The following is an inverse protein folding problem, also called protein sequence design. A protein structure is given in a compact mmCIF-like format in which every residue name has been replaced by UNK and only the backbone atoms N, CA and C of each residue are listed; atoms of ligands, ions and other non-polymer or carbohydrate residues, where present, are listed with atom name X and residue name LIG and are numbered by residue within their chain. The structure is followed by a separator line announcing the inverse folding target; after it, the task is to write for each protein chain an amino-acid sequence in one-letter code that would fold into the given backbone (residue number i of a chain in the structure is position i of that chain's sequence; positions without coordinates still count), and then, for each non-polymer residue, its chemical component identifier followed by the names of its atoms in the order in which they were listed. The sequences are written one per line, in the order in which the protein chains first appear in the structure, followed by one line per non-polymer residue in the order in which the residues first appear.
data_IF_110894081276
#
_entry.id   IF_110894081276
#
_cell.length_a   1.000
_cell.length_b   1.000
_cell.length_c   1.000
_cell.angle_alpha   90.00
_cell.angle_beta   90.00
_cell.angle_gamma   90.00
#
_symmetry.space_group_name_H-M   'P 1'
#
loop_
_entity.id
_entity.type
_entity.pdbx_description
1 polymer ?
#
# COMPACT_ATOMS: atom_id res chain seq x y z
N UNK A 1 13.67 14.89 -13.57
CA UNK A 1 12.63 13.46 -14.13
C UNK A 1 13.63 12.43 -13.04
N UNK A 2 14.41 11.68 -13.76
CA UNK A 2 15.11 10.28 -13.82
C UNK A 2 15.25 10.98 -11.92
N UNK A 3 15.97 11.36 -10.80
CA UNK A 3 16.12 11.70 -9.66
C UNK A 3 14.74 12.19 -9.23
N UNK A 4 13.57 12.56 -9.32
CA UNK A 4 12.64 12.69 -9.10
C UNK A 4 11.59 11.22 -9.23
N UNK A 5 11.94 10.42 -9.63
CA UNK A 5 11.30 8.84 -10.13
C UNK A 5 11.80 8.14 -9.16
N UNK A 6 13.14 8.12 -8.72
CA UNK A 6 13.83 7.85 -7.64
C UNK A 6 13.44 8.38 -5.99
N UNK A 7 13.29 9.69 -5.96
CA UNK A 7 12.48 9.91 -4.73
C UNK A 7 10.97 9.35 -4.37
N UNK A 8 10.33 9.46 -5.56
CA UNK A 8 8.95 8.75 -5.38
C UNK A 8 9.03 7.47 -5.09
N UNK A 9 9.75 6.99 -5.88
CA UNK A 9 10.32 5.01 -5.34
C UNK A 9 10.87 5.28 -4.25
N UNK A 10 11.67 5.64 -3.83
CA UNK A 10 12.18 5.50 -2.29
C UNK A 10 11.12 6.29 -1.40
N UNK A 11 10.30 7.03 -2.01
CA UNK A 11 9.31 7.32 -0.73
C UNK A 11 7.52 6.63 -0.67
N UNK A 12 7.85 5.39 -1.98
CA UNK A 12 6.53 4.59 -1.92
C UNK A 12 7.23 3.36 -1.10
N UNK A 13 8.63 2.88 -1.25
CA UNK A 13 9.39 2.00 -1.01
C UNK A 13 9.07 2.13 0.99
N UNK A 14 9.71 3.25 1.35
CA UNK A 14 9.27 3.55 2.48
C UNK A 14 8.28 3.60 3.22
N UNK A 15 7.10 4.08 2.47
CA UNK A 15 5.50 4.14 2.97
C UNK A 15 5.67 2.53 2.99
N UNK A 16 5.98 2.01 1.88
CA UNK A 16 5.41 0.38 2.31
C UNK A 16 6.15 -0.18 3.49
N UNK A 17 7.49 -0.03 4.20
CA UNK A 17 7.57 -0.27 5.06
C UNK A 17 7.16 0.09 6.27
N UNK A 18 7.33 1.42 6.39
CA UNK A 18 6.58 2.08 7.65
C UNK A 18 5.25 1.23 7.83
N UNK A 19 4.27 0.97 6.27
CA UNK A 19 2.98 0.43 6.89
C UNK A 19 3.16 -0.67 7.83
N UNK A 20 4.07 -2.07 6.82
CA UNK A 20 4.27 -3.17 7.58
C UNK A 20 4.59 -3.31 9.06
N UNK A 21 5.23 -2.22 9.29
CA UNK A 21 5.42 -2.17 11.32
C UNK A 21 4.59 -1.70 11.48
N UNK A 22 3.70 -0.61 10.86
CA UNK A 22 1.89 -0.79 11.89
C UNK A 22 1.38 -1.73 11.45
N UNK A 23 1.48 -2.69 10.82
CA UNK A 23 0.85 -3.84 10.91
C UNK A 23 0.74 -4.92 11.52
N UNK A 24 2.54 -4.75 12.06
CA UNK A 24 3.26 -6.02 13.09
C UNK A 24 2.44 -5.91 14.31
N UNK A 25 1.97 -5.01 14.69
CA UNK A 25 1.24 -4.53 16.41
C UNK A 25 -0.01 -4.92 16.11
N UNK A 26 -0.56 -4.27 14.94
CA UNK A 26 -2.49 -4.97 15.02
C UNK A 26 -3.04 -5.37 13.55
N UNK A 27 -4.19 -5.75 13.96
CA UNK A 27 -4.92 -5.85 13.13
C UNK A 27 -5.69 -5.26 12.12
N UNK A 28 -5.48 -5.19 11.03
CA UNK A 28 -6.18 -4.58 10.16
C UNK A 28 -8.17 -4.47 10.29
N UNK A 29 -8.50 -4.99 10.65
CA UNK A 29 -9.93 -4.36 11.10
C UNK A 29 -9.98 -3.81 12.41
N UNK A 30 -9.21 -3.51 12.85
CA UNK A 30 -9.42 -2.91 13.93
C UNK A 30 -9.40 -0.88 13.34
N UNK A 31 -10.40 -0.05 13.61
CA UNK A 31 -10.15 1.16 13.68
C UNK A 31 -9.10 1.77 13.51
N UNK A 32 -8.37 1.75 14.80
CA UNK A 32 -7.55 2.48 14.90
C UNK A 32 -5.97 2.25 14.45
N UNK A 33 -6.02 1.19 13.54
CA UNK A 33 -5.26 0.83 12.49
C UNK A 33 -5.59 1.24 11.28
N UNK A 34 -6.95 1.68 10.72
CA UNK A 34 -6.79 2.33 9.49
C UNK A 34 -6.50 3.96 9.58
N UNK A 35 -7.07 4.40 11.12
CA UNK A 35 -6.85 6.10 11.66
C UNK A 35 -5.42 5.76 11.53
N UNK A 36 -4.40 5.15 11.80
CA UNK A 36 -3.19 5.74 11.52
C UNK A 36 -2.01 5.40 10.55
N UNK A 37 -2.92 4.50 10.07
CA UNK A 37 -2.79 4.15 8.39
C UNK A 37 -3.30 5.57 7.61
N UNK A 38 -4.24 5.50 7.83
CA UNK A 38 -4.59 6.91 6.72
C UNK A 38 -3.50 8.32 7.17
N UNK A 39 -3.36 8.63 8.60
CA UNK A 39 -2.50 9.35 8.98
C UNK A 39 -0.88 9.20 8.55
N UNK A 40 -0.53 8.09 8.76
CA UNK A 40 0.83 7.76 7.62
C UNK A 40 1.11 8.02 6.06
N UNK A 41 -0.26 7.56 5.55
CA UNK A 41 -0.41 8.07 3.95
C UNK A 41 -0.66 9.01 3.56
N UNK A 42 -1.33 9.92 4.29
CA UNK A 42 -1.33 11.19 4.40
C UNK A 42 -0.02 11.97 4.65
N UNK A 43 1.02 11.92 5.35
CA UNK A 43 1.75 12.27 5.60
C UNK A 43 2.81 12.07 4.92
N UNK A 44 3.04 10.99 3.99
CA UNK A 44 3.99 10.91 3.18
C UNK A 44 3.11 11.32 1.59
N UNK A 45 1.96 11.77 1.36
CA UNK A 45 1.14 12.69 0.71
C UNK A 45 1.85 13.84 0.24
N UNK A 46 1.75 14.99 1.94
CA UNK A 46 2.02 15.84 2.36
C UNK A 46 3.84 15.98 1.55
N UNK A 47 4.42 15.06 2.78
CA UNK A 47 6.22 15.07 2.00
C UNK A 47 6.37 14.84 0.45
N UNK A 48 5.70 14.08 -0.25
CA UNK A 48 5.56 13.95 -1.52
C UNK A 48 5.07 15.38 -2.61
N UNK A 49 4.41 15.96 -1.53
CA UNK A 49 4.30 17.16 -2.20
C UNK A 49 4.69 18.40 -1.87
N UNK A 50 5.54 18.37 -0.62
CA UNK A 50 6.55 19.71 -0.53
C UNK A 50 7.87 19.51 -0.83
N UNK A 51 8.46 17.99 -1.77
CA UNK A 51 9.78 17.81 -2.02
C UNK A 51 9.28 17.84 -3.74
N UNK A 52 8.11 18.24 -3.83
CA UNK A 52 7.95 17.97 -5.80
C UNK A 52 8.71 19.03 -6.35
N UNK A 53 9.06 18.62 -7.75
CA UNK A 53 9.26 19.79 -9.02
C UNK A 53 8.29 20.60 -9.58
N UNK A 54 8.14 21.52 -9.90
CA UNK A 54 7.10 21.80 -10.46
C UNK A 54 7.42 21.89 -11.77
N UNK A 55 6.60 21.82 -12.20
CA UNK A 55 6.79 21.66 -13.89
C UNK A 55 6.52 23.22 -14.56
N UNK A 56 5.35 24.33 -13.54
CA UNK A 56 5.40 25.23 -13.41
C UNK A 56 5.38 25.81 -12.66
N UNK A 57 4.91 27.03 -12.44
CA UNK A 57 4.82 27.18 -10.57
C UNK A 57 3.65 27.41 -9.83
N UNK A 58 3.52 26.43 -8.93
CA UNK A 58 2.16 25.78 -8.28
C UNK A 58 1.51 24.50 -9.18
N UNK A 59 2.04 23.91 -10.27
CA UNK A 59 1.58 23.10 -11.51
C UNK A 59 2.57 21.87 -10.97
N UNK A 60 2.45 20.73 -10.19
CA UNK A 60 3.09 19.97 -9.36
C UNK A 60 2.63 18.25 -9.66
N UNK A 61 3.45 17.42 -10.25
CA UNK A 61 3.35 15.90 -10.74
C UNK A 61 3.43 15.41 -9.93
N UNK A 62 3.13 14.53 -8.73
CA UNK A 62 3.71 13.29 -8.34
C UNK A 62 3.31 12.20 -7.71
N UNK A 63 3.88 11.55 -6.81
CA UNK A 63 2.95 9.95 -6.28
C UNK A 63 1.81 9.77 -5.38
N UNK A 64 1.29 11.14 -5.73
CA UNK A 64 0.02 11.24 -4.91
C UNK A 64 -1.16 10.38 -5.20
N UNK A 65 -1.39 10.16 -6.51
CA UNK A 65 -2.25 9.17 -7.16
C UNK A 65 -2.08 7.90 -6.48
N UNK A 66 -0.83 7.34 -6.83
CA UNK A 66 -0.20 6.35 -6.14
C UNK A 66 -0.48 6.26 -4.80
N UNK A 67 -0.19 6.65 -4.00
CA UNK A 67 -0.08 7.00 -2.34
C UNK A 67 -1.39 6.65 -2.06
N UNK A 68 -2.34 7.69 -2.83
CA UNK A 68 -3.58 7.75 -2.48
C UNK A 68 -4.53 6.56 -2.54
N UNK A 69 -4.31 6.03 -3.84
CA UNK A 69 -5.28 5.24 -4.01
C UNK A 69 -4.91 3.17 -3.62
N UNK A 70 -3.52 3.31 -3.71
CA UNK A 70 -2.68 2.55 -2.82
C UNK A 70 -3.61 2.21 -1.46
N UNK A 71 -3.80 3.60 -0.56
CA UNK A 71 -4.06 4.04 0.81
C UNK A 71 -5.82 3.16 0.91
N UNK A 72 -7.08 4.05 -0.26
CA UNK A 72 -8.09 3.49 -0.24
C UNK A 72 -7.56 1.67 -0.14
N UNK A 73 -7.00 1.66 -0.98
CA UNK A 73 -7.18 -0.11 -1.50
C UNK A 73 -6.70 -1.09 -0.06
N UNK A 74 -5.70 -0.47 0.37
CA UNK A 74 -5.01 -1.52 1.54
C UNK A 74 -5.20 -1.40 3.03
N UNK A 75 -5.61 -0.03 3.02
CA UNK A 75 -5.89 0.93 4.32
C UNK A 75 -7.00 0.65 4.75
N UNK A 76 -7.85 0.65 3.42
CA UNK A 76 -9.62 0.65 3.97
C UNK A 76 -10.50 2.25 3.70
N UNK A 77 -11.80 2.60 3.79
CA UNK A 77 -12.60 3.57 3.83
C UNK A 77 -11.89 4.35 4.64
N UNK A 78 -11.70 4.20 6.03
CA UNK A 78 -11.42 5.50 7.34
C UNK A 78 -9.38 5.42 6.40
N UNK A 79 -8.60 4.93 6.39
CA UNK A 79 -7.71 5.42 6.23
C UNK A 79 -7.39 6.33 4.74
N UNK A 80 -8.13 5.81 4.02
CA UNK A 80 -8.65 6.89 2.65
C UNK A 80 -9.10 8.17 3.10
N UNK A 81 -9.80 8.58 3.67
CA UNK A 81 -10.75 9.35 4.54
C UNK A 81 -9.86 10.28 4.87
N UNK A 82 -9.16 9.81 5.81
CA UNK A 82 -8.18 10.80 6.57
C UNK A 82 -7.18 10.92 5.80
N UNK A 83 -6.49 10.50 5.17
CA UNK A 83 -5.02 10.29 3.79
C UNK A 83 -5.88 11.35 2.64
N UNK A 84 -6.73 11.42 2.28
CA UNK A 84 -7.58 12.13 1.35
C UNK A 84 -8.15 13.82 2.19
N UNK A 85 -8.57 13.84 3.43
CA UNK A 85 -8.35 14.95 4.37
C UNK A 85 -7.12 15.58 4.30
N UNK A 86 -6.15 15.20 4.67
CA UNK A 86 -4.68 15.54 5.12
C UNK A 86 -4.33 15.91 3.21
N UNK A 87 -4.30 15.56 2.30
CA UNK A 87 -3.87 15.73 1.25
C UNK A 87 -4.82 16.64 0.35
N UNK A 88 -6.16 16.59 0.39
CA UNK A 88 -6.80 17.85 -0.07
C UNK A 88 -6.35 19.37 0.54
N UNK A 89 -7.01 19.64 2.20
CA UNK A 89 -6.02 20.73 2.78
C UNK A 89 -4.76 21.33 2.68
N UNK A 90 -3.97 20.30 2.63
CA UNK A 90 -2.50 20.70 1.93
C UNK A 90 -2.32 21.34 0.37
N UNK A 91 -3.01 20.32 -0.26
CA UNK A 91 -3.25 21.01 -1.42
C UNK A 91 -3.75 21.99 -1.47
N UNK A 92 -4.64 22.59 -0.76
CA UNK A 92 -5.71 23.92 -0.93
C UNK A 92 -4.96 24.87 -0.67
N UNK A 93 -3.97 24.75 0.55
CA UNK A 93 -2.69 25.34 1.17
C UNK A 93 -1.98 25.88 0.32
N UNK A 94 -0.72 24.87 -0.86
CA UNK A 94 -0.41 25.43 -1.85
C UNK A 94 -0.58 26.27 -2.53
N UNK A 95 -1.86 26.16 -3.41
CA UNK A 95 -2.93 27.22 -4.23
C UNK A 95 -2.19 26.47 -5.79
N UNK A 96 -1.90 27.41 -6.18
CA UNK A 96 -1.71 27.39 -7.74
C UNK A 96 -2.80 27.02 -9.02
N UNK A 97 -2.17 27.24 -10.47
CA UNK A 97 -3.41 26.80 -11.56
C UNK A 97 -4.30 25.89 -11.83
N UNK A 98 -3.09 24.48 -11.08
CA UNK A 98 -3.43 23.24 -10.75
C UNK A 98 -4.20 22.96 -9.48
N UNK A 99 -4.78 23.05 -9.19
CA UNK A 99 -5.55 23.34 -7.59
C UNK A 99 -7.15 22.54 -7.72
N UNK A 100 -7.69 23.41 -8.73
CA UNK A 100 -8.96 22.47 -9.44
C UNK A 100 -8.26 21.02 -9.87
N UNK A 101 -7.47 20.51 -10.91
CA UNK A 101 -6.76 19.50 -11.43
C UNK A 101 -6.39 18.33 -10.04
N UNK A 102 -5.79 19.14 -9.22
CA UNK A 102 -5.00 18.51 -8.21
C UNK A 102 -5.97 17.85 -7.30
N UNK A 103 -7.12 18.85 -7.14
CA UNK A 103 -8.15 18.38 -5.93
C UNK A 103 -9.20 17.06 -6.63
N UNK A 104 -9.36 17.07 -7.52
CA UNK A 104 -10.34 16.11 -8.38
C UNK A 104 -9.33 15.04 -8.28
N UNK A 105 -8.09 14.71 -8.79
CA UNK A 105 -7.12 13.80 -8.95
C UNK A 105 -6.78 13.24 -7.49
N UNK A 106 -6.94 13.91 -6.29
CA UNK A 106 -6.59 13.44 -5.14
C UNK A 106 -8.25 12.48 -4.79
N UNK A 107 -9.14 13.33 -5.37
CA UNK A 107 -10.46 12.97 -5.28
C UNK A 107 -10.54 11.69 -5.59
N UNK A 108 -10.47 11.99 -6.86
CA UNK A 108 -10.91 10.25 -7.45
C UNK A 108 -9.75 9.23 -7.37
N UNK A 109 -8.33 9.76 -7.06
CA UNK A 109 -7.29 8.37 -7.10
C UNK A 109 -7.76 7.80 -5.58
N UNK A 110 -8.41 8.81 -4.24
CA UNK A 110 -8.94 8.14 -3.42
C UNK A 110 -10.27 7.22 -3.59
N UNK A 111 -10.94 7.50 -4.35
CA UNK A 111 -12.32 7.18 -4.08
C UNK A 111 -12.24 5.42 -4.96
N UNK A 112 -11.35 5.72 -5.81
CA UNK A 112 -10.58 4.08 -6.71
C UNK A 112 -10.07 3.17 -5.76
N UNK A 113 -9.52 4.10 -5.41
CA UNK A 113 -8.31 2.80 -4.08
C UNK A 113 -9.75 2.27 -3.06
N UNK A 114 -10.87 3.14 -2.94
CA UNK A 114 -11.47 2.04 -1.56
C UNK A 114 -12.94 1.52 -2.89
N UNK A 115 -13.18 2.09 -3.82
CA UNK A 115 -13.96 0.96 -4.93
C UNK A 115 -13.38 -0.24 -4.87
N UNK A 116 -12.11 -0.16 -5.07
CA UNK A 116 -11.42 -0.92 -5.66
C UNK A 116 -10.94 -2.11 -4.45
N UNK A 117 -10.86 -1.55 -3.26
CA UNK A 117 -10.99 -2.52 -1.84
C UNK A 117 -12.16 -3.21 -1.90
N UNK A 118 -13.37 -2.50 -1.84
CA UNK A 118 -14.66 -3.45 -1.95
C UNK A 118 -14.79 -4.51 -3.01
N UNK A 119 -14.42 -4.27 -4.49
CA UNK A 119 -14.39 -4.87 -5.35
C UNK A 119 -13.29 -6.29 -5.27
N UNK A 120 -11.82 -6.28 -4.35
CA UNK A 120 -11.13 -7.28 -4.48
C UNK A 120 -12.20 -8.35 -2.74
N UNK A 121 -12.85 -7.23 -2.19
CA UNK A 121 -13.11 -7.90 -0.98
C UNK A 121 -14.28 -9.22 -1.49
N UNK A 122 -15.14 -9.05 -2.35
CA UNK A 122 -16.12 -9.17 -2.85
C UNK A 122 -15.95 -10.43 -3.82
N UNK A 123 -14.33 -10.40 -4.27
CA UNK A 123 -14.00 -11.91 -4.35
C UNK A 123 -15.17 -11.82 -6.17
N UNK A 124 -15.22 -10.94 -6.70
CA UNK A 124 -15.73 -11.20 -7.91
C UNK A 124 -14.87 -11.73 -9.01
N UNK A 125 -14.45 -12.70 -8.97
CA UNK A 125 -13.75 -13.49 -10.21
C UNK A 125 -12.21 -13.08 -10.53
N UNK A 126 -11.97 -12.10 -10.91
CA UNK A 126 -10.60 -11.86 -10.91
C UNK A 126 -9.42 -12.02 -9.67
N UNK A 127 -8.33 -12.58 -10.32
CA UNK A 127 -7.34 -12.96 -9.49
C UNK A 127 -6.77 -11.01 -8.87
N UNK A 128 -6.45 -10.64 -7.52
CA UNK A 128 -6.14 -9.84 -7.38
C UNK A 128 -5.14 -8.47 -8.35
N UNK A 129 -3.92 -9.17 -8.77
CA UNK A 129 -2.89 -9.10 -10.04
C UNK A 129 -4.14 -8.01 -10.58
N UNK A 130 -4.54 -8.49 -11.42
CA UNK A 130 -5.61 -7.92 -12.45
C UNK A 130 -6.27 -6.52 -11.79
N UNK A 131 -7.04 -6.45 -10.56
CA UNK A 131 -7.52 -5.64 -10.37
C UNK A 131 -6.82 -4.25 -9.52
N UNK A 132 -4.94 -4.66 -9.35
CA UNK A 132 -4.39 -3.80 -9.04
C UNK A 132 -3.38 -3.14 -10.54
N UNK A 133 -3.69 -3.72 -11.46
CA UNK A 133 -3.45 -3.16 -12.52
C UNK A 133 -4.32 -2.45 -13.49
N UNK A 134 -5.80 -2.40 -13.24
CA UNK A 134 -6.94 -1.99 -13.66
C UNK A 134 -6.81 -0.75 -12.98
N UNK A 135 -6.85 -0.86 -12.20
CA UNK A 135 -6.99 0.54 -10.89
C UNK A 135 -5.40 1.07 -11.35
N UNK A 136 -4.98 0.99 -11.68
CA UNK A 136 -3.32 1.63 -12.06
C UNK A 136 -3.95 2.62 -12.92
N UNK A 137 -4.18 1.88 -13.91
CA UNK A 137 -4.44 2.52 -15.13
C UNK A 137 -5.67 3.11 -14.85
N UNK A 138 -6.83 3.09 -14.42
CA UNK A 138 -8.15 3.86 -14.12
C UNK A 138 -8.09 5.22 -13.83
N UNK A 139 -6.87 5.31 -12.10
CA UNK A 139 -6.67 6.14 -11.77
C UNK A 139 -6.00 7.05 -12.84
N UNK A 140 -4.92 6.96 -13.28
CA UNK A 140 -4.05 7.65 -14.41
C UNK A 140 -4.52 7.80 -15.79
N UNK A 141 -6.05 7.47 -16.28
CA UNK A 141 -6.61 7.47 -16.94
C UNK A 141 -7.25 8.72 -16.89
N UNK A 142 -8.28 8.71 -15.56
CA UNK A 142 -8.09 10.04 -15.16
C UNK A 142 -8.12 11.18 -14.81
N UNK A 143 -6.82 10.89 -14.24
CA UNK A 143 -5.82 11.86 -14.23
C UNK A 143 -5.58 13.06 -15.54
N UNK A 144 -5.28 11.95 -16.24
CA UNK A 144 -5.27 12.89 -17.60
C UNK A 144 -6.24 13.35 -18.26
N UNK A 145 -7.29 12.68 -18.06
CA UNK A 145 -8.69 13.27 -18.46
C UNK A 145 -8.66 14.75 -17.50
N UNK A 146 -8.54 14.52 -16.39
CA UNK A 146 -8.56 16.13 -15.54
C UNK A 146 -7.95 17.52 -16.26
N UNK A 147 -7.24 16.68 -16.83
CA UNK A 147 -6.06 18.07 -17.61
C UNK A 147 -6.99 18.87 -18.40
N UNK A 148 -8.41 18.75 -18.95
CA UNK A 148 -9.26 19.51 -19.19
C UNK A 148 -9.75 20.80 -18.14
N UNK A 149 -9.33 20.46 -17.12
CA UNK A 149 -9.46 21.41 -15.95
C UNK A 149 -8.53 22.67 -15.81
N UNK A 150 -7.00 22.13 -16.23
CA UNK A 150 -6.51 23.50 -16.36
C UNK A 150 -6.44 24.33 -17.46
N UNK A 151 -5.40 25.69 -17.10
CA UNK A 151 -5.92 26.74 -18.24
C UNK A 151 -5.27 26.60 -19.08
N UNK A 152 -6.38 27.18 -20.10
CA UNK A 152 -6.14 26.06 -22.01
C UNK A 152 -4.19 27.02 -22.23
N UNK A 153 -3.68 27.56 -21.86
CA UNK A 153 -2.56 28.05 -22.25
C UNK A 153 -1.90 26.94 -21.26
N UNK A 154 -1.67 26.20 -20.68
CA UNK A 154 -1.12 24.95 -19.90
C UNK A 154 -1.51 23.67 -20.89
N UNK A 155 -2.80 23.72 -21.19
CA UNK A 155 -3.12 22.32 -21.15
C UNK A 155 -2.59 21.42 -22.35
N UNK A 156 -2.04 22.00 -23.87
CA UNK A 156 -1.26 21.06 -24.23
C UNK A 156 0.44 21.24 -23.66
N UNK A 157 0.56 21.99 -23.47
CA UNK A 157 2.27 21.66 -23.17
C UNK A 157 2.14 20.83 -21.98
N UNK A 158 1.36 20.93 -21.13
CA UNK A 158 1.33 19.61 -20.02
C UNK A 158 1.05 18.37 -20.81
N UNK A 159 -0.34 17.81 -21.56
CA UNK A 159 -0.34 16.85 -21.58
C UNK A 159 0.76 16.01 -22.90
N UNK A 160 1.10 17.02 -24.07
CA UNK A 160 2.74 16.23 -24.29
C UNK A 160 3.99 16.12 -23.75
N UNK A 161 3.47 16.31 -22.76
CA UNK A 161 5.19 16.64 -21.72
C UNK A 161 5.06 15.46 -20.80
N UNK A 162 3.70 15.15 -20.42
CA UNK A 162 3.23 13.98 -19.27
C UNK A 162 2.39 13.00 -19.58
N UNK A 163 1.90 12.91 -20.88
CA UNK A 163 1.09 11.75 -20.81
C UNK A 163 1.40 10.44 -21.11
N UNK A 164 2.77 10.49 -21.68
CA UNK A 164 3.03 9.34 -22.14
C UNK A 164 4.19 8.51 -20.53
N UNK A 165 4.60 9.75 -20.35
CA UNK A 165 5.17 9.11 -18.90
C UNK A 165 4.11 8.59 -17.76
N UNK A 166 3.58 9.04 -17.42
CA UNK A 166 2.25 9.18 -16.61
C UNK A 166 1.34 7.76 -17.09
N UNK A 167 1.16 7.55 -18.33
CA UNK A 167 0.65 6.25 -18.43
C UNK A 167 0.70 4.97 -18.61
N UNK A 168 2.64 5.25 -18.69
CA UNK A 168 3.30 3.90 -19.10
C UNK A 168 4.43 3.45 -17.27
N UNK A 169 4.85 4.61 -16.78
CA UNK A 169 5.40 4.53 -15.68
C UNK A 169 4.72 4.43 -14.06
N UNK A 170 3.77 5.55 -14.08
CA UNK A 170 2.74 5.25 -13.12
C UNK A 170 1.84 4.12 -13.06
N UNK A 171 1.10 3.49 -14.00
CA UNK A 171 0.30 2.80 -13.71
C UNK A 171 1.68 1.28 -13.46
N UNK A 172 2.70 0.91 -13.75
CA UNK A 172 3.39 0.06 -13.25
C UNK A 172 4.14 0.46 -12.23
N UNK A 173 4.51 1.83 -11.85
CA UNK A 173 4.74 2.16 -10.44
C UNK A 173 3.66 1.25 -9.03
N UNK A 174 2.43 1.83 -9.25
CA UNK A 174 1.13 1.51 -8.59
C UNK A 174 1.06 0.17 -9.10
N UNK A 175 1.36 -0.34 -10.38
CA UNK A 175 0.96 -1.74 -9.93
C UNK A 175 2.18 -2.80 -8.85
N UNK A 176 3.23 -2.16 -8.88
CA UNK A 176 4.08 -2.80 -8.02
C UNK A 176 4.74 -2.64 -6.42
N UNK A 177 3.70 -1.52 -6.49
CA UNK A 177 3.27 -1.24 -4.70
C UNK A 177 2.66 -2.21 -4.28
N UNK A 178 1.56 -1.80 -5.38
CA UNK A 178 0.62 -3.03 -4.70
C UNK A 178 0.59 -4.54 -4.85
N UNK A 179 1.50 -4.98 -5.86
CA UNK A 179 2.14 -5.98 -5.58
C UNK A 179 2.87 -6.06 -4.08
N UNK A 180 3.64 -5.21 -4.00
CA UNK A 180 4.81 -5.12 -3.00
C UNK A 180 3.73 -5.34 -1.13
N UNK A 181 2.83 -4.28 -1.17
CA UNK A 181 1.96 -4.29 -0.32
C UNK A 181 1.19 -6.07 0.08
N UNK A 182 0.72 -6.58 -0.98
CA UNK A 182 -0.01 -7.80 -1.19
C UNK A 182 1.12 -8.60 -0.84
N UNK A 183 2.44 -8.87 -0.95
CA UNK A 183 3.40 -9.64 -1.07
C UNK A 183 3.63 -9.77 0.74
N UNK A 184 3.97 -8.43 1.35
CA UNK A 184 4.14 -8.43 2.57
C UNK A 184 3.26 -8.77 3.48
N UNK A 185 1.67 -8.05 3.50
CA UNK A 185 0.40 -8.79 4.02
C UNK A 185 0.36 -10.12 4.11
N UNK A 186 0.86 -11.27 2.76
CA UNK A 186 0.60 -12.53 2.60
C UNK A 186 1.83 -12.97 3.47
N UNK A 187 2.75 -12.49 3.89
CA UNK A 187 4.26 -12.54 4.52
C UNK A 187 3.88 -12.63 6.07
N UNK A 188 3.16 -11.60 6.62
CA UNK A 188 3.33 -11.40 7.84
C UNK A 188 2.09 -12.17 8.76
N UNK A 189 0.36 -12.51 7.46
CA UNK A 189 -0.06 -14.40 7.97
C UNK A 189 0.29 -14.67 7.65
N UNK A 190 1.55 -15.62 7.02
CA UNK A 190 1.90 -16.71 7.00
C UNK A 190 2.78 -17.13 8.49
N UNK A 191 3.86 -15.74 8.40
CA UNK A 191 4.82 -15.62 9.66
C UNK A 191 3.77 -16.35 10.96
N UNK A 192 2.43 -15.43 11.05
CA UNK A 192 1.51 -15.40 11.94
C UNK A 192 0.94 -17.02 12.12
N UNK A 193 0.55 -17.33 11.12
CA UNK A 193 0.24 -19.20 11.05
C UNK A 193 1.08 -19.84 11.41
N UNK A 194 2.01 -19.82 11.29
CA UNK A 194 3.38 -20.24 10.94
C UNK A 194 3.85 -20.21 12.84
N UNK A 195 3.92 -18.95 13.24
CA UNK A 195 4.35 -19.38 14.71
C UNK A 195 2.92 -19.90 15.42
N UNK A 196 1.91 -19.97 15.31
CA UNK A 196 0.29 -20.03 15.74
C UNK A 196 0.49 -22.09 15.94
N UNK A 197 1.05 -22.17 14.83
CA UNK A 197 1.16 -23.98 14.78
C UNK A 197 2.50 -24.44 15.24
N UNK A 198 3.71 -24.03 15.48
CA UNK A 198 4.77 -24.04 16.60
C UNK A 198 4.52 -23.92 17.68
N UNK A 199 3.31 -23.31 18.30
CA UNK A 199 2.78 -23.32 19.18
C UNK A 199 2.28 -24.28 19.81
N UNK A 200 0.80 -24.62 18.57
CA UNK A 200 0.44 -25.26 19.09
C UNK A 200 1.13 -27.22 18.92
N UNK A 201 2.06 -27.18 18.05
CA UNK A 201 2.75 -27.96 18.48
C UNK A 201 3.94 -28.62 19.62
N UNK A 202 4.44 -27.77 19.81
CA UNK A 202 5.07 -27.55 21.60
C UNK A 202 3.85 -27.93 22.44
N UNK A 203 2.71 -27.29 22.36
CA UNK A 203 2.08 -27.67 24.05
C UNK A 203 1.31 -29.03 23.55
N UNK A 204 1.30 -29.51 22.74
CA UNK A 204 1.29 -31.23 22.11
C UNK A 204 2.34 -32.13 22.40
N UNK A 205 3.39 -31.63 22.16
CA UNK A 205 4.62 -32.22 22.63
C UNK A 205 5.07 -32.35 24.22
N UNK A 206 5.21 -31.29 24.75
CA UNK A 206 5.06 -31.01 26.17
C UNK A 206 4.46 -31.48 27.67
N UNK A 207 3.13 -30.84 26.89
CA UNK A 207 2.16 -31.24 27.79
C UNK A 207 1.04 -32.77 27.65
N UNK A 208 1.16 -33.40 26.66
CA UNK A 208 1.14 -34.92 26.47
C UNK A 208 2.01 -35.65 27.55
N UNK A 209 0.73 -36.57 27.70
CA UNK A 209 1.16 -37.67 28.54
C UNK A 209 1.68 -38.75 27.66
N UNK A 210 1.63 -39.31 26.60
CA UNK A 210 2.36 -39.76 25.71
C UNK A 210 3.54 -39.17 26.04
N UNK A 211 4.62 -40.53 25.99
CA UNK A 211 6.40 -40.27 25.28
C UNK A 211 6.40 -39.66 24.06
N UNK A 212 6.87 -38.93 23.24
CA UNK A 212 7.71 -38.32 22.37
C UNK A 212 8.87 -38.77 22.34
N UNK A 213 9.43 -39.14 21.22
CA UNK A 213 11.25 -38.79 21.34
C UNK A 213 11.04 -38.57 20.03
N UNK A 214 12.13 -37.60 19.95
CA UNK A 214 12.63 -36.94 18.06
C UNK A 214 14.17 -37.80 18.44
N UNK A 215 14.09 -38.75 17.06
CA UNK A 215 15.68 -39.28 16.73
C UNK A 215 15.89 -39.39 15.67
N UNK A 216 17.20 -38.93 15.65
CA UNK A 216 17.84 -39.00 14.56
C UNK A 216 17.69 -40.38 13.83
N UNK A 217 17.49 -40.70 12.70
CA UNK A 217 17.05 -41.82 12.00
C UNK A 217 18.72 -42.40 11.51
N UNK A 218 19.84 -42.02 11.27
CA UNK A 218 20.98 -42.13 10.78
C UNK A 218 21.70 -42.87 11.68
N UNK A 219 22.02 -41.93 12.76
CA UNK A 219 22.89 -41.96 14.31
C UNK A 219 21.86 -42.77 14.88
N UNK A 220 20.43 -42.85 15.45
CA UNK A 220 19.47 -43.27 16.55
C UNK A 220 19.78 -42.46 17.61
N UNK A 221 20.21 -41.54 17.52
CA UNK A 221 20.32 -40.41 18.81
C UNK A 221 19.16 -39.45 19.35
N UNK A 222 18.92 -39.71 20.42
CA UNK A 222 17.58 -39.07 21.17
C UNK A 222 18.14 -37.48 20.71
N UNK A 223 17.20 -36.66 19.78
CA UNK A 223 17.43 -35.04 19.87
C UNK A 223 16.73 -34.28 20.38
N UNK A 224 15.63 -35.10 21.10
CA UNK A 224 14.52 -33.91 21.99
C UNK A 224 13.60 -35.15 22.52
N UNK A 225 13.06 -34.87 23.67
CA UNK A 225 12.21 -35.80 24.62
C UNK A 225 10.92 -34.73 25.15
N UNK A 226 9.91 -35.14 25.22
CA UNK A 226 8.64 -34.60 26.02
C UNK A 226 8.98 -35.08 27.45
N UNK A 227 8.09 -34.39 28.51
CA UNK A 227 8.24 -34.36 29.63
C UNK A 227 7.48 -35.64 30.85
N UNK A 228 6.74 -36.33 29.62
CA UNK A 228 6.29 -37.29 29.85
C UNK A 228 7.45 -38.82 29.32
N UNK A 229 8.62 -38.62 28.56
CA UNK A 229 9.63 -39.59 28.02
C UNK A 229 10.82 -39.14 29.14
N UNK A 230 11.20 -38.03 29.57
CA UNK A 230 12.02 -37.90 30.66
C UNK A 230 11.48 -38.62 31.87
N UNK A 231 10.01 -38.71 32.64
CA UNK A 231 9.25 -38.93 33.54
C UNK A 231 9.39 -40.73 33.70
N UNK A 232 9.99 -41.29 32.58
CA UNK A 232 9.91 -42.40 32.53
C UNK A 232 10.36 -43.63 32.47
#
# INVERSE_FOLDING_TARGET
MIIEIFNNISLLVTLSVAYIVLLRYWDQTRRRVQLFSGLLFGSFVIIGMYNSVELYPGLIFDGRSIVLSVAGLFGGPIAAAVGFVMALSYRIWIGGPGLVMGSLAIFSATLFGVVFHYLIKRNIGFSPKWMYLIMGFAVHLILLALIVTLPGYLRTDVLVSIALPVMVIYPLASFLVCMLFHSQRKYLVTLRELSESEGRFRQLFHESQMVFLVIDPDSGVILDANKAAEQF
#
